data_IF_761011716591
#
_entry.id   IF_761011716591
#
_cell.length_a   1.000
_cell.length_b   1.000
_cell.length_c   1.000
_cell.angle_alpha   90.00
_cell.angle_beta   90.00
_cell.angle_gamma   90.00
#
_symmetry.space_group_name_H-M   'P 1'
#
loop_
_entity.id
_entity.type
_entity.pdbx_description
1 polymer ?
#
# COMPACT_ATOMS: atom_id res chain seq x y z
N UNK A 1 2.79 -10.96 -20.13
CA UNK A 1 1.69 -11.87 -20.25
C UNK A 1 1.32 -12.49 -19.11
N UNK A 2 -0.10 -12.90 -18.74
CA UNK A 2 -0.36 -13.77 -17.13
C UNK A 2 -0.06 -13.26 -15.69
N UNK A 3 -0.37 -11.65 -16.40
CA UNK A 3 -0.54 -10.92 -15.35
C UNK A 3 -1.96 -10.22 -15.36
N UNK A 4 -2.01 -10.28 -14.05
CA UNK A 4 -3.70 -9.50 -13.81
C UNK A 4 -3.23 -8.23 -13.13
N UNK A 5 -3.86 -6.60 -13.57
CA UNK A 5 -4.04 -5.68 -12.99
C UNK A 5 -4.99 -5.49 -12.68
N UNK A 6 -5.25 -5.10 -11.20
CA UNK A 6 -6.23 -4.48 -10.38
C UNK A 6 -5.76 -2.72 -9.71
N UNK A 7 -6.95 -1.74 -10.36
CA UNK A 7 -6.69 -0.90 -9.81
C UNK A 7 -7.27 -0.25 -8.84
N UNK A 8 -7.11 0.64 -7.68
CA UNK A 8 -7.85 0.45 -6.65
C UNK A 8 -7.78 2.17 -6.16
N UNK A 9 -8.78 3.16 -5.69
CA UNK A 9 -8.79 4.23 -5.39
C UNK A 9 -8.32 4.08 -3.66
N UNK A 10 -7.82 3.35 -3.14
CA UNK A 10 -7.17 2.67 -1.61
C UNK A 10 -6.19 3.89 -1.23
N UNK A 11 -6.12 4.66 -0.04
CA UNK A 11 -5.29 6.06 0.33
C UNK A 11 -5.39 5.66 1.54
N UNK A 12 -5.97 4.84 2.63
CA UNK A 12 -6.13 4.50 4.00
C UNK A 12 -5.85 3.81 4.65
N UNK A 13 -5.26 3.37 5.55
CA UNK A 13 -4.64 2.41 6.00
C UNK A 13 -5.59 1.18 5.82
N UNK A 14 -6.76 1.70 6.56
CA UNK A 14 -7.64 0.32 6.45
C UNK A 14 -8.33 0.20 4.99
N UNK A 15 -8.57 0.93 4.34
CA UNK A 15 -8.98 0.96 2.80
C UNK A 15 -7.81 -0.22 2.26
N UNK A 16 -6.57 0.32 2.18
CA UNK A 16 -5.51 -0.72 1.62
C UNK A 16 -5.47 -2.38 2.25
N UNK A 17 -5.68 -2.38 3.63
CA UNK A 17 -5.77 -3.21 4.32
C UNK A 17 -7.49 -4.00 3.13
N UNK A 18 -8.24 -3.44 3.40
CA UNK A 18 -9.50 -4.28 3.40
C UNK A 18 -9.28 -4.47 1.53
N UNK A 19 -9.18 -3.77 0.91
CA UNK A 19 -8.52 -4.22 -0.51
C UNK A 19 -7.81 -5.46 -0.89
N UNK A 20 -6.54 -5.31 0.09
CA UNK A 20 -5.28 -6.22 0.00
C UNK A 20 -6.33 -7.90 0.31
N UNK A 21 -7.34 -7.74 1.48
CA UNK A 21 -7.71 -8.76 2.29
C UNK A 21 -8.43 -9.36 1.45
N UNK A 22 -9.31 -8.29 0.50
CA UNK A 22 -9.63 -8.88 -0.15
C UNK A 22 -9.55 -9.25 -1.64
N UNK A 23 -8.39 -8.94 -1.84
CA UNK A 23 -7.65 -9.75 -3.47
C UNK A 23 -7.25 -10.64 -2.82
N UNK A 24 -6.45 -10.98 -1.40
CA UNK A 24 -5.87 -12.42 -0.84
C UNK A 24 -6.99 -13.27 -1.05
N UNK A 25 -8.22 -13.14 -0.55
CA UNK A 25 -9.24 -14.28 -0.86
C UNK A 25 -10.22 -14.29 -1.97
N UNK A 26 -9.55 -13.78 -3.22
CA UNK A 26 -10.03 -13.90 -4.41
C UNK A 26 -9.13 -14.62 -5.10
N UNK A 27 -7.73 -14.64 -4.78
CA UNK A 27 -6.54 -14.80 -5.66
C UNK A 27 -5.86 -16.01 -5.54
N UNK A 28 -6.05 -16.51 -4.07
CA UNK A 28 -5.10 -18.00 -3.29
C UNK A 28 -4.26 -17.06 -2.65
N UNK A 29 -3.03 -18.26 -2.57
CA UNK A 29 -1.75 -18.42 -3.17
C UNK A 29 -1.19 -17.58 -4.22
N UNK A 30 -1.64 -16.72 -5.03
CA UNK A 30 -0.94 -16.32 -5.96
C UNK A 30 -0.46 -14.97 -5.45
N UNK A 31 0.75 -14.50 -5.92
CA UNK A 31 1.50 -13.60 -5.74
C UNK A 31 1.21 -12.53 -5.37
N UNK A 32 0.97 -11.43 -5.04
CA UNK A 32 0.24 -10.05 -4.77
C UNK A 32 1.27 -9.03 -4.77
N UNK A 33 1.71 -8.15 -5.64
CA UNK A 33 2.49 -7.30 -5.30
C UNK A 33 1.95 -6.05 -5.60
N UNK A 34 2.20 -5.03 -4.20
CA UNK A 34 1.16 -4.04 -4.19
C UNK A 34 2.11 -2.55 -4.61
N UNK A 35 1.34 -1.95 -5.37
CA UNK A 35 1.93 -0.50 -6.06
C UNK A 35 1.02 0.59 -5.46
N UNK A 36 1.77 1.32 -4.26
CA UNK A 36 1.45 2.23 -3.12
C UNK A 36 2.01 3.39 -3.18
N UNK A 37 0.94 4.83 -3.95
CA UNK A 37 0.98 6.15 -3.99
C UNK A 37 0.30 6.80 -2.96
N UNK A 38 1.72 7.01 -2.05
CA UNK A 38 0.79 8.44 -0.88
C UNK A 38 -0.15 9.80 -2.03
N UNK A 39 -1.13 9.33 -2.42
CA UNK A 39 -1.56 10.52 -3.38
C UNK A 39 -2.37 11.77 -2.18
N UNK A 40 -3.47 11.17 -1.74
CA UNK A 40 -4.18 12.06 -0.93
C UNK A 40 -3.25 13.24 -0.44
N UNK A 41 -4.38 14.37 0.07
CA UNK A 41 -3.21 15.54 0.53
C UNK A 41 -3.26 15.03 1.99
N UNK A 42 -3.85 14.72 2.65
CA UNK A 42 -4.29 13.75 4.17
C UNK A 42 -3.43 13.26 4.18
N UNK A 43 -2.87 11.83 3.37
CA UNK A 43 -1.43 11.15 2.74
C UNK A 43 -0.41 11.53 3.32
N UNK A 44 -0.39 12.85 2.25
CA UNK A 44 1.17 13.51 1.81
C UNK A 44 1.28 14.49 3.35
N UNK A 45 0.39 14.98 4.17
CA UNK A 45 0.95 15.56 5.15
C UNK A 45 1.34 14.33 6.56
N UNK A 46 1.09 13.39 6.29
CA UNK A 46 1.54 12.16 7.09
C UNK A 46 0.07 11.80 7.99
N UNK A 47 -0.48 11.93 7.82
CA UNK A 47 -2.00 11.47 8.06
C UNK A 47 -2.01 10.24 7.60
N UNK A 48 -2.15 9.24 9.06
CA UNK A 48 -2.38 7.83 9.16
C UNK A 48 -0.47 7.17 8.84
N UNK A 49 0.55 7.34 8.64
CA UNK A 49 1.79 6.90 8.17
C UNK A 49 1.73 5.97 8.85
N UNK A 50 1.74 5.80 10.37
CA UNK A 50 1.75 4.69 11.22
C UNK A 50 1.26 3.30 10.96
N UNK A 51 0.00 3.38 10.14
CA UNK A 51 -0.88 2.08 10.08
C UNK A 51 -0.49 2.20 8.46
N UNK A 52 0.81 2.25 8.01
CA UNK A 52 0.78 2.09 6.69
C UNK A 52 1.35 0.99 6.57
N UNK A 53 2.76 0.38 7.44
CA UNK A 53 3.21 -0.82 7.21
C UNK A 53 2.42 -1.88 7.49
N UNK A 54 1.44 -1.95 8.30
CA UNK A 54 0.37 -3.07 8.89
C UNK A 54 -0.57 -2.90 7.76
N UNK A 55 -0.79 -2.04 6.66
CA UNK A 55 -2.18 -1.91 5.62
C UNK A 55 -1.45 -3.22 4.51
N UNK A 56 -0.12 -3.15 4.30
CA UNK A 56 0.05 -4.18 3.33
C UNK A 56 0.62 -5.80 3.82
N UNK A 57 0.37 -5.77 4.84
CA UNK A 57 0.82 -6.99 5.33
C UNK A 57 0.18 -8.45 4.60
N UNK A 58 -0.80 -8.61 3.83
CA UNK A 58 -1.34 -9.62 2.78
C UNK A 58 -0.67 -9.51 1.24
N UNK A 59 0.40 -8.14 1.13
CA UNK A 59 1.11 -8.45 -0.50
C UNK A 59 2.31 -9.38 0.14
N UNK A 60 2.45 -9.98 -1.23
CA UNK A 60 4.40 -10.36 -1.11
C UNK A 60 5.02 -9.38 -1.11
N UNK A 61 4.75 -8.31 -2.18
CA UNK A 61 5.61 -7.53 -2.62
C UNK A 61 4.96 -6.38 -2.60
N UNK A 62 5.96 -5.36 -2.16
CA UNK A 62 5.43 -3.81 -2.15
C UNK A 62 6.33 -2.65 -1.98
N UNK A 63 6.05 -2.29 -3.27
CA UNK A 63 6.34 -0.75 -4.02
C UNK A 63 6.13 0.36 -3.69
N UNK A 64 6.52 1.30 -2.94
CA UNK A 64 6.42 1.99 -2.98
C UNK A 64 6.48 3.72 -3.38
N UNK A 65 5.03 4.80 -4.44
CA UNK A 65 6.00 5.60 -4.65
C UNK A 65 6.54 6.90 -3.71
N UNK A 66 7.36 7.00 -3.58
CA UNK A 66 7.88 8.50 -3.05
C UNK A 66 7.25 10.07 -4.05
N UNK A 67 6.62 10.36 -3.79
CA UNK A 67 6.61 11.73 -4.60
C UNK A 67 7.73 13.03 -4.10
N UNK A 68 8.29 13.82 -4.48
CA UNK A 68 9.19 14.52 -4.61
C UNK A 68 8.92 15.76 -3.59
N UNK A 69 7.73 15.94 -3.53
CA UNK A 69 7.16 16.31 -2.45
C UNK A 69 6.52 16.04 -1.12
N UNK A 70 6.61 15.19 -0.96
CA UNK A 70 6.55 14.17 0.00
C UNK A 70 6.74 14.89 1.60
N UNK A 71 6.04 14.99 2.65
CA UNK A 71 6.44 15.76 3.46
C UNK A 71 7.14 15.20 4.99
N UNK A 72 6.91 13.74 4.52
CA UNK A 72 7.45 12.94 5.75
C UNK A 72 8.55 11.81 5.19
N UNK A 73 8.99 11.46 5.82
CA UNK A 73 9.66 10.01 5.41
C UNK A 73 9.34 8.60 5.11
N UNK A 74 8.91 8.04 3.95
CA UNK A 74 8.40 7.47 3.26
C UNK A 74 9.54 5.77 3.41
N UNK A 75 10.54 6.18 3.34
CA UNK A 75 12.02 4.88 3.37
C UNK A 75 11.51 4.43 5.06
N UNK A 76 11.69 5.35 5.68
CA UNK A 76 11.63 4.78 7.37
C UNK A 76 10.28 4.17 7.85
N UNK A 77 8.91 4.76 7.13
CA UNK A 77 7.87 3.63 7.16
C UNK A 77 7.69 2.53 6.62
N UNK A 78 8.51 2.72 5.30
CA UNK A 78 8.30 1.34 4.27
C UNK A 78 9.24 0.28 4.81
N UNK A 79 10.47 0.87 5.80
CA UNK A 79 11.13 0.14 6.66
C UNK A 79 10.63 -0.85 7.92
N UNK A 80 9.30 -0.68 8.30
CA UNK A 80 8.59 -1.25 9.25
C UNK A 80 7.47 -2.47 8.75
N UNK A 81 7.78 -2.32 7.10
CA UNK A 81 6.88 -3.39 6.49
C UNK A 81 7.58 -5.01 7.12
N UNK A 82 6.93 -6.06 7.34
CA UNK A 82 7.13 -7.05 7.61
C UNK A 82 7.59 -7.99 6.35
#
# INVERSE_FOLDING_TARGET
RGITIYDDFAHHPTAIATTLDGLRKKVGDSPIIAIVEPRSNSMKLGAHRDGLPESVDQADQVVWYAPANLGWDLGATAAQCK
#
